data_IF_367767474064
#
_entry.id   IF_367767474064
#
_cell.length_a   1.000
_cell.length_b   1.000
_cell.length_c   1.000
_cell.angle_alpha   90.00
_cell.angle_beta   90.00
_cell.angle_gamma   90.00
#
_symmetry.space_group_name_H-M   'P 1'
#
loop_
_entity.id
_entity.type
_entity.pdbx_description
1 polymer ?
#
# COMPACT_ATOMS: atom_id res chain seq x y z
N UNK A 1 -13.37 -7.54 36.22
CA UNK A 1 -13.09 -7.78 34.51
C UNK A 1 -12.06 -8.21 33.66
N UNK A 2 -11.23 -8.52 33.42
CA UNK A 2 -10.45 -8.54 32.33
C UNK A 2 -11.23 -8.46 30.51
N UNK A 3 -10.68 -7.20 30.23
CA UNK A 3 -11.17 -7.16 28.53
C UNK A 3 -10.67 -8.19 27.81
N UNK A 4 -11.75 -8.51 26.82
CA UNK A 4 -11.53 -9.96 25.92
C UNK A 4 -11.10 -9.45 25.18
N UNK A 5 -9.97 -9.83 24.65
CA UNK A 5 -8.80 -9.92 23.95
C UNK A 5 -9.72 -9.87 22.24
N UNK A 6 -9.89 -8.82 21.66
CA UNK A 6 -10.74 -8.88 20.54
C UNK A 6 -9.42 -9.24 19.36
N UNK A 7 -9.46 -10.32 18.66
CA UNK A 7 -8.64 -10.73 17.19
C UNK A 7 -9.47 -10.32 16.58
N UNK A 8 -9.30 -8.80 15.87
CA UNK A 8 -9.80 -8.40 14.40
C UNK A 8 -9.45 -8.98 13.35
N UNK A 9 -9.58 -10.39 12.81
CA UNK A 9 -9.56 -10.83 11.36
C UNK A 9 -9.46 -9.37 10.30
N UNK A 10 -8.56 -9.65 9.30
CA UNK A 10 -8.42 -8.44 8.52
C UNK A 10 -8.45 -8.89 6.87
N UNK A 11 -8.41 -8.52 5.93
CA UNK A 11 -8.14 -9.51 4.52
C UNK A 11 -8.53 -7.86 3.84
N UNK A 12 -6.90 -7.63 3.40
CA UNK A 12 -7.17 -6.43 1.87
C UNK A 12 -6.79 -7.15 0.56
N UNK A 13 -7.61 -7.31 0.06
CA UNK A 13 -7.29 -7.78 -1.52
C UNK A 13 -6.75 -6.51 -1.98
N UNK A 14 -4.99 -6.31 -2.63
CA UNK A 14 -4.40 -5.39 -3.77
C UNK A 14 -4.77 -6.19 -4.83
N UNK A 15 -5.14 -5.35 -5.86
CA UNK A 15 -5.26 -5.22 -7.45
C UNK A 15 -5.22 -3.96 -8.21
N UNK A 16 -3.62 -4.32 -8.32
CA UNK A 16 -3.50 -3.59 -9.57
C UNK A 16 -3.83 -1.99 -10.29
N UNK A 17 -3.26 -1.51 -9.45
CA UNK A 17 -2.47 -0.06 -10.38
C UNK A 17 -1.51 0.75 -9.64
N UNK A 18 -0.57 0.52 -9.20
CA UNK A 18 0.30 1.73 -8.82
C UNK A 18 0.84 2.73 -10.05
N UNK A 19 0.39 4.02 -9.52
CA UNK A 19 0.51 4.97 -10.50
C UNK A 19 0.82 6.23 -9.77
N UNK A 20 1.74 6.78 -10.59
CA UNK A 20 2.10 8.22 -9.43
C UNK A 20 1.68 9.96 -10.49
N UNK A 21 0.94 10.40 -9.74
CA UNK A 21 0.42 11.60 -10.23
C UNK A 21 1.96 12.47 -10.85
N UNK A 22 2.07 13.24 -11.35
CA UNK A 22 2.82 14.73 -11.40
C UNK A 22 2.02 15.86 -11.58
N UNK A 23 2.77 16.84 -11.01
CA UNK A 23 1.86 18.47 -11.30
C UNK A 23 3.09 19.53 -11.42
N UNK A 24 3.23 20.18 -12.56
CA UNK A 24 3.84 21.40 -12.90
C UNK A 24 2.56 22.30 -12.79
N UNK A 25 2.91 23.30 -12.02
CA UNK A 25 1.95 24.42 -12.21
C UNK A 25 2.17 25.43 -13.22
N UNK A 26 2.13 26.04 -14.15
CA UNK A 26 2.43 26.74 -14.76
C UNK A 26 1.13 27.98 -15.23
N UNK A 27 0.29 29.14 -14.58
CA UNK A 27 -0.51 29.70 -14.27
C UNK A 27 -0.76 30.24 -15.82
N UNK A 28 -2.13 30.34 -16.46
CA UNK A 28 -3.09 31.63 -17.43
C UNK A 28 -3.86 31.02 -17.27
N UNK A 29 -5.33 31.90 -17.18
CA UNK A 29 -6.79 31.70 -17.00
C UNK A 29 -7.15 31.52 -18.66
N UNK A 30 -8.29 30.94 -18.80
CA UNK A 30 -9.10 31.30 -19.73
C UNK A 30 -10.59 30.49 -20.24
N UNK A 31 -11.92 30.30 -19.80
CA UNK A 31 -13.49 29.75 -20.14
C UNK A 31 -12.50 28.39 -20.72
N UNK A 32 -13.73 27.67 -20.78
CA UNK A 32 -14.42 26.28 -21.57
C UNK A 32 -14.03 24.82 -21.03
N UNK A 33 -15.66 24.27 -20.93
CA UNK A 33 -15.59 22.76 -20.59
C UNK A 33 -14.64 22.51 -21.80
N UNK A 34 -13.72 21.31 -20.92
CA UNK A 34 -13.04 19.80 -21.69
C UNK A 34 -12.38 19.02 -20.46
N UNK A 35 -13.42 17.94 -20.28
CA UNK A 35 -12.55 16.93 -19.65
C UNK A 35 -11.09 16.92 -19.82
N UNK A 36 -10.35 17.01 -19.76
CA UNK A 36 -8.55 16.99 -19.74
C UNK A 36 -8.61 15.88 -19.44
N UNK A 37 -8.45 14.63 -20.26
CA UNK A 37 -7.80 13.22 -19.79
C UNK A 37 -6.21 13.38 -19.79
N UNK A 38 -5.45 13.81 -19.03
CA UNK A 38 -4.10 14.37 -19.23
C UNK A 38 -3.39 12.76 -18.70
N UNK A 39 -2.69 12.77 -20.06
CA UNK A 39 -2.18 11.48 -20.30
C UNK A 39 -0.54 11.43 -19.48
N UNK A 40 -0.87 11.17 -17.89
CA UNK A 40 0.40 10.97 -17.07
C UNK A 40 0.99 9.78 -17.63
N UNK A 41 2.55 9.76 -17.47
CA UNK A 41 3.44 8.25 -18.01
C UNK A 41 3.32 7.48 -16.15
N UNK A 42 2.72 6.45 -16.57
CA UNK A 42 2.45 5.63 -15.19
C UNK A 42 3.44 4.47 -15.39
N UNK A 43 4.39 4.25 -14.50
CA UNK A 43 5.05 2.95 -14.62
C UNK A 43 4.44 2.06 -13.35
N UNK A 44 4.25 0.83 -14.13
CA UNK A 44 3.95 -0.41 -13.25
C UNK A 44 4.91 -1.05 -12.47
N UNK A 45 4.80 -1.25 -11.38
CA UNK A 45 5.55 -2.14 -10.44
C UNK A 45 5.43 -3.46 -9.78
N UNK A 46 4.00 -3.87 -9.86
CA UNK A 46 3.75 -4.66 -9.68
C UNK A 46 2.01 -4.83 -10.30
N UNK A 47 2.02 -6.11 -10.88
CA UNK A 47 0.92 -6.59 -11.50
C UNK A 47 0.59 -7.81 -10.89
N UNK A 48 1.63 -8.35 -9.99
CA UNK A 48 1.27 -10.18 -9.61
C UNK A 48 1.02 -10.99 -10.99
N UNK A 49 1.02 -10.61 -12.39
CA UNK A 49 0.83 -11.88 -13.58
C UNK A 49 1.74 -12.68 -13.87
N UNK A 50 2.69 -12.47 -13.12
CA UNK A 50 3.88 -13.81 -13.15
C UNK A 50 3.83 -15.22 -12.96
N UNK A 51 4.28 -15.73 -13.11
CA UNK A 51 4.23 -17.32 -12.43
C UNK A 51 4.66 -17.56 -11.44
N UNK A 52 5.25 -16.61 -10.63
CA UNK A 52 5.91 -16.60 -9.24
C UNK A 52 6.24 -15.84 -8.63
N UNK A 53 5.16 -14.55 -8.03
CA UNK A 53 4.77 -13.80 -7.86
C UNK A 53 5.51 -13.88 -6.12
N UNK A 54 5.39 -14.60 -5.16
CA UNK A 54 5.46 -14.68 -4.25
C UNK A 54 6.99 -14.82 -3.62
N UNK A 55 8.07 -14.87 -4.48
CA UNK A 55 9.33 -14.79 -4.73
C UNK A 55 9.23 -13.29 -4.39
N UNK A 56 8.90 -12.33 -4.75
CA UNK A 56 9.46 -11.43 -4.31
C UNK A 56 8.70 -10.44 -3.29
N UNK A 57 7.94 -11.41 -2.37
CA UNK A 57 7.65 -10.65 -0.92
C UNK A 57 7.65 -11.45 -0.06
N UNK A 58 7.49 -10.98 1.20
CA UNK A 58 7.92 -11.54 2.62
C UNK A 58 6.84 -10.95 3.62
N UNK A 59 6.24 -11.93 4.95
CA UNK A 59 5.45 -11.33 5.47
C UNK A 59 6.44 -11.06 6.94
N UNK A 60 6.10 -9.88 7.46
CA UNK A 60 6.58 -9.57 8.86
C UNK A 60 5.64 -9.12 10.17
N UNK A 61 5.54 -9.88 10.95
CA UNK A 61 5.33 -10.12 12.20
C UNK A 61 5.78 -9.51 13.33
N UNK A 62 5.13 -9.23 14.53
CA UNK A 62 5.58 -8.74 15.83
C UNK A 62 5.94 -9.86 16.73
N UNK A 63 6.34 -11.15 16.36
CA UNK A 63 6.40 -12.23 16.77
C UNK A 63 7.82 -12.30 17.75
N UNK A 64 8.93 -11.90 17.51
CA UNK A 64 10.41 -11.66 17.86
C UNK A 64 9.94 -11.29 19.47
N UNK A 65 9.18 -11.09 20.04
CA UNK A 65 9.01 -10.59 21.62
C UNK A 65 7.97 -10.81 22.30
N UNK A 66 6.77 -12.08 21.82
CA UNK A 66 5.99 -12.04 22.42
C UNK A 66 4.50 -11.63 21.85
N UNK A 67 5.27 -10.94 20.18
CA UNK A 67 4.36 -10.33 19.88
C UNK A 67 2.92 -12.08 19.71
N UNK A 68 1.54 -11.76 18.95
CA UNK A 68 0.76 -12.23 18.61
C UNK A 68 -0.25 -12.28 17.54
N UNK A 69 0.35 -11.44 16.44
CA UNK A 69 -0.21 -10.78 15.11
C UNK A 69 0.16 -12.05 14.29
N UNK A 70 -0.47 -12.37 13.66
CA UNK A 70 -0.61 -13.62 12.48
C UNK A 70 -1.14 -13.02 10.93
N UNK A 71 -0.52 -12.50 10.07
CA UNK A 71 -1.22 -11.99 9.11
C UNK A 71 0.19 -12.69 8.12
N UNK A 72 -0.06 -12.55 6.72
CA UNK A 72 0.35 -13.04 5.46
C UNK A 72 -0.21 -12.91 4.19
N UNK A 73 0.25 -13.20 2.98
CA UNK A 73 -0.21 -12.93 1.88
C UNK A 73 -0.63 -14.04 0.88
N UNK A 74 -1.54 -14.13 0.11
CA UNK A 74 -1.46 -14.97 -0.79
C UNK A 74 -1.64 -14.44 -2.18
N UNK A 75 -1.80 -15.40 -3.72
CA UNK A 75 -2.20 -14.49 -4.32
C UNK A 75 -3.21 -15.42 -5.21
N UNK A 76 -4.36 -14.76 -5.82
CA UNK A 76 -5.60 -14.94 -6.58
C UNK A 76 -5.53 -14.39 -7.97
N UNK A 77 -5.11 -15.35 -8.88
CA UNK A 77 -5.14 -14.29 -10.31
C UNK A 77 -3.65 -13.41 -10.12
N UNK A 78 -4.14 -12.46 -10.71
CA UNK A 78 -3.37 -11.35 -10.69
C UNK A 78 -3.43 -10.23 -9.84
N UNK A 79 -3.50 -10.96 -8.49
CA UNK A 79 -3.73 -10.17 -6.90
C UNK A 79 -3.28 -10.46 -6.09
N UNK A 80 -2.80 -9.94 -5.04
CA UNK A 80 -2.05 -9.71 -4.23
C UNK A 80 -3.52 -9.81 -3.07
N UNK A 81 -3.71 -10.77 -2.03
CA UNK A 81 -4.63 -10.61 -0.71
C UNK A 81 -3.62 -10.88 0.10
N UNK A 82 -3.37 -9.84 0.94
CA UNK A 82 -2.76 -9.72 2.31
C UNK A 82 -3.75 -9.96 3.25
N UNK A 83 -4.11 -10.71 4.34
CA UNK A 83 -4.93 -11.25 5.00
C UNK A 83 -4.32 -11.53 6.55
N UNK A 84 -5.15 -11.39 7.62
CA UNK A 84 -4.65 -12.09 8.89
C UNK A 84 -5.44 -11.31 10.33
N UNK A 85 -4.82 -11.80 11.14
CA UNK A 85 -5.03 -10.82 12.67
C UNK A 85 -4.57 -10.37 12.93
N UNK A 86 -4.53 -8.67 13.91
CA UNK A 86 -3.23 -8.12 14.39
C UNK A 86 -3.69 -7.93 16.00
N UNK A 87 -2.82 -8.08 17.11
CA UNK A 87 -3.26 -8.30 18.07
C UNK A 87 -2.73 -6.69 18.53
N UNK A 88 -3.34 -5.90 18.76
CA UNK A 88 -3.06 -4.66 19.02
C UNK A 88 -2.97 -4.00 20.64
N UNK A 89 -3.13 -5.14 21.46
CA UNK A 89 -2.72 -4.98 22.64
C UNK A 89 -1.13 -4.90 22.92
N UNK A 90 -0.61 -4.04 23.18
CA UNK A 90 0.61 -3.86 23.68
C UNK A 90 1.21 -2.78 22.08
N UNK A 91 0.17 -2.69 20.93
CA UNK A 91 1.29 -2.22 19.85
C UNK A 91 1.15 -3.00 18.77
N UNK A 92 1.27 -4.02 18.62
CA UNK A 92 1.23 -5.61 17.72
C UNK A 92 1.01 -5.09 15.99
N UNK A 93 1.40 -5.52 15.46
CA UNK A 93 1.76 -5.30 14.40
C UNK A 93 1.89 -6.44 13.60
N UNK A 94 1.18 -6.56 11.65
CA UNK A 94 1.32 -7.20 10.81
C UNK A 94 1.65 -6.70 9.37
N UNK A 95 2.52 -7.20 8.54
CA UNK A 95 3.11 -6.39 7.36
C UNK A 95 3.39 -7.42 6.41
N UNK A 96 3.59 -7.05 4.97
CA UNK A 96 4.11 -7.57 3.85
C UNK A 96 4.93 -6.68 3.59
N UNK A 97 6.10 -6.81 2.80
CA UNK A 97 6.62 -6.15 1.95
C UNK A 97 7.98 -6.93 0.87
N UNK A 98 8.34 -6.36 -0.19
CA UNK A 98 9.41 -6.95 -1.20
C UNK A 98 10.59 -6.76 -0.62
N UNK A 99 11.16 -8.09 -1.04
CA UNK A 99 12.25 -8.37 -0.97
C UNK A 99 12.81 -6.76 -1.53
N UNK A 100 14.40 -6.67 -1.23
CA UNK A 100 14.77 -5.29 -1.77
C UNK A 100 15.08 -5.58 -2.75
N UNK A 101 14.55 -4.09 -4.00
CA UNK A 101 14.45 -4.36 -5.38
C UNK A 101 14.34 -2.84 -5.82
N UNK A 102 15.49 -2.43 -7.10
CA UNK A 102 14.92 -1.25 -7.42
C UNK A 102 13.86 -0.83 -8.18
N UNK A 103 13.37 -0.11 -7.80
CA UNK A 103 11.96 0.56 -8.17
C UNK A 103 11.86 1.74 -9.52
N UNK A 104 13.32 2.47 -9.49
CA UNK A 104 13.08 3.13 -10.41
C UNK A 104 12.29 4.56 -10.38
N UNK A 105 12.03 4.68 -9.52
CA UNK A 105 11.11 5.98 -8.61
C UNK A 105 11.55 7.39 -8.87
N UNK A 106 13.14 7.60 -9.49
CA UNK A 106 13.38 9.04 -9.73
C UNK A 106 12.63 9.84 -10.86
N UNK A 107 12.54 10.90 -10.01
CA UNK A 107 11.79 11.67 -10.83
C UNK A 107 9.94 11.63 -11.00
N UNK A 108 9.49 10.98 -10.37
CA UNK A 108 8.25 11.05 -9.93
C UNK A 108 7.50 11.24 -8.48
N UNK A 109 6.41 11.60 -8.19
CA UNK A 109 5.79 12.54 -7.27
C UNK A 109 5.17 11.59 -6.55
N UNK A 110 4.86 10.33 -6.47
CA UNK A 110 4.22 9.53 -5.60
C UNK A 110 4.17 8.25 -5.69
N UNK A 111 3.23 7.17 -5.44
CA UNK A 111 3.16 6.13 -5.52
C UNK A 111 1.36 6.06 -5.24
N UNK A 112 0.71 5.46 -6.25
CA UNK A 112 -0.66 4.77 -6.09
C UNK A 112 -0.96 3.44 -5.40
N UNK A 113 -2.20 2.94 -4.78
CA UNK A 113 -2.19 1.43 -5.00
C UNK A 113 -4.02 1.07 -5.27
N UNK A 114 -4.26 0.16 -6.25
CA UNK A 114 -5.54 0.07 -6.50
C UNK A 114 -5.63 -1.43 -5.32
N UNK A 115 -6.77 -1.58 -4.78
CA UNK A 115 -7.12 -2.13 -3.39
C UNK A 115 -8.61 -2.55 -3.64
N UNK A 116 -8.98 -3.16 -2.88
CA UNK A 116 -10.21 -3.46 -1.91
C UNK A 116 -10.09 -3.64 -0.37
N UNK A 117 -10.00 -2.78 0.62
CA UNK A 117 -10.07 -2.72 1.81
C UNK A 117 -11.20 -2.98 2.72
N UNK A 118 -10.86 -2.82 4.15
CA UNK A 118 -11.86 -3.50 5.02
C UNK A 118 -12.17 -2.33 5.60
N UNK A 119 -11.62 -1.12 5.98
CA UNK A 119 -12.35 0.46 6.38
C UNK A 119 -10.82 0.50 7.49
N UNK A 120 -10.22 0.14 7.49
CA UNK A 120 -9.09 0.14 8.04
C UNK A 120 -8.14 1.43 7.43
N UNK A 121 -6.83 2.46 8.33
CA UNK A 121 -5.95 2.83 8.35
C UNK A 121 -4.61 1.90 7.86
N UNK A 122 -4.10 1.98 6.85
CA UNK A 122 -2.84 1.53 6.70
C UNK A 122 -2.03 1.89 6.44
N UNK A 123 -0.20 1.51 6.91
CA UNK A 123 0.72 2.35 6.45
C UNK A 123 1.48 1.66 5.24
N UNK A 124 2.03 2.60 4.08
CA UNK A 124 2.61 2.54 3.02
C UNK A 124 4.45 2.99 3.60
N UNK A 125 5.19 1.64 3.22
CA UNK A 125 6.08 2.01 3.81
C UNK A 125 7.05 1.88 2.23
N UNK A 126 8.29 2.61 2.41
CA UNK A 126 9.49 2.84 1.14
C UNK A 126 10.72 3.16 1.99
N UNK A 127 11.66 2.38 1.71
CA UNK A 127 12.93 2.30 2.05
C UNK A 127 13.94 2.70 0.63
N UNK A 128 14.74 3.60 1.13
CA UNK A 128 16.09 4.34 0.32
C UNK A 128 16.96 3.07 0.24
N UNK A 129 17.53 3.24 -1.17
CA UNK A 129 18.66 2.04 -1.41
C UNK A 129 19.71 2.53 -0.28
N UNK A 130 20.42 2.08 -0.15
CA UNK A 130 21.37 2.32 1.15
C UNK A 130 20.91 2.73 2.69
N UNK A 131 20.16 2.76 3.01
CA UNK A 131 19.12 3.67 3.69
C UNK A 131 18.73 2.37 4.72
N UNK A 132 18.97 3.19 6.26
CA UNK A 132 18.47 2.49 7.50
C UNK A 132 17.29 2.70 7.27
N UNK A 133 16.77 3.78 7.49
CA UNK A 133 15.21 4.18 7.25
C UNK A 133 14.34 4.17 6.18
N UNK A 134 13.17 3.72 7.28
CA UNK A 134 11.87 3.53 6.24
C UNK A 134 10.91 4.50 6.50
N UNK A 135 10.29 5.12 5.44
CA UNK A 135 9.38 6.64 5.48
C UNK A 135 8.49 5.76 5.07
N UNK A 136 7.01 6.33 5.91
CA UNK A 136 5.56 5.97 5.81
C UNK A 136 5.11 7.33 5.54
N UNK A 137 3.83 6.86 4.68
CA UNK A 137 2.74 7.32 4.38
C UNK A 137 1.22 6.70 5.16
N UNK A 138 0.48 7.32 5.70
CA UNK A 138 -0.54 6.63 6.08
C UNK A 138 -1.75 6.47 4.73
N UNK A 139 -2.63 5.71 4.45
CA UNK A 139 -3.61 5.54 3.65
C UNK A 139 -4.87 5.23 4.20
N UNK A 140 -6.32 5.31 4.02
CA UNK A 140 -7.30 5.24 4.34
C UNK A 140 -8.18 4.56 3.31
N UNK A 141 -8.57 3.32 3.63
CA UNK A 141 -9.43 2.42 2.84
C UNK A 141 -11.33 2.42 3.29
N UNK A 142 -12.00 2.10 2.54
CA UNK A 142 -13.39 2.49 3.12
C UNK A 142 -13.95 0.54 3.17
N UNK A 143 -14.38 0.31 3.87
CA UNK A 143 -15.58 -0.83 4.04
C UNK A 143 -16.01 -1.22 3.61
N UNK A 144 -17.22 -0.10 2.92
CA UNK A 144 -18.37 -0.65 1.99
C UNK A 144 -17.94 -0.56 0.56
N UNK A 145 -16.74 -0.43 0.35
CA UNK A 145 -16.58 -0.44 -1.16
C UNK A 145 -16.50 -1.99 -1.90
N UNK A 146 -18.01 -2.33 -2.47
CA UNK A 146 -18.32 -3.56 -2.97
C UNK A 146 -17.33 -3.33 -4.44
N UNK A 147 -16.97 -2.18 -5.13
CA UNK A 147 -15.48 -2.22 -6.19
C UNK A 147 -13.82 -1.62 -5.42
N UNK A 148 -13.02 -1.88 -6.60
CA UNK A 148 -11.75 -1.52 -6.47
C UNK A 148 -11.40 -0.11 -5.87
N UNK A 149 -10.83 0.48 -5.09
CA UNK A 149 -10.49 2.05 -4.83
C UNK A 149 -9.34 2.07 -5.23
N UNK A 150 -8.22 3.41 -5.28
CA UNK A 150 -7.15 3.74 -5.43
C UNK A 150 -6.76 4.82 -4.53
N UNK A 151 -6.01 4.84 -3.99
CA UNK A 151 -4.89 5.33 -2.85
C UNK A 151 -3.89 6.37 -3.68
N UNK A 152 -3.68 7.31 -3.72
CA UNK A 152 -2.49 8.20 -4.46
C UNK A 152 -1.99 9.30 -3.07
N UNK A 153 -0.37 8.22 -3.26
CA UNK A 153 0.31 9.05 -1.63
C UNK A 153 1.36 9.70 -2.58
N UNK A 154 1.58 11.07 -2.74
CA UNK A 154 2.62 11.73 -2.96
C UNK A 154 3.65 11.11 -1.93
N UNK A 155 5.00 11.53 -2.55
CA UNK A 155 6.05 11.25 -1.78
C UNK A 155 6.43 12.36 -1.10
N UNK A 156 5.61 13.73 -0.62
CA UNK A 156 5.81 14.47 0.98
C UNK A 156 4.79 14.07 1.11
N UNK A 157 4.02 13.26 1.51
CA UNK A 157 3.37 12.73 2.36
C UNK A 157 4.28 11.37 3.75
N UNK A 158 5.13 11.78 3.04
CA UNK A 158 5.92 10.21 3.63
C UNK A 158 6.86 10.70 5.07
N UNK A 159 6.84 10.21 5.86
CA UNK A 159 7.62 10.49 7.20
C UNK A 159 8.57 9.45 7.37
N UNK A 160 9.80 9.71 8.36
CA UNK A 160 10.90 9.26 8.94
C UNK A 160 10.36 8.48 10.37
#
# INVERSE_FOLDING_TARGET
MRPTATLLPAAIVLGIALICLQATASAAEDKGKSEKTESSERVTLFDFSEADPGKKWITVNDNVMGGRSKGGFTFKGDRLLFAGSTNTNGGGFSSIRTRPVSLGLSGKDGVMIRFKGDGRTYKFGLEMAGSRATYRADFDTKADSKGWQVAKIPFSAFAA
#
